data_IF_713965277221
#
_entry.id   IF_713965277221
#
_cell.length_a   1.000
_cell.length_b   1.000
_cell.length_c   1.000
_cell.angle_alpha   90.00
_cell.angle_beta   90.00
_cell.angle_gamma   90.00
#
_symmetry.space_group_name_H-M   'P 1'
#
loop_
_entity.id
_entity.type
_entity.pdbx_description
1 polymer ?
#
# COMPACT_ATOMS: atom_id res chain seq x y z
N UNK A 1 -39.03 -39.40 -0.40
CA UNK A 1 -38.62 -40.01 0.79
C UNK A 1 -37.39 -40.99 0.88
N UNK A 2 -36.09 -40.76 0.97
CA UNK A 2 -34.94 -40.27 1.68
C UNK A 2 -33.80 -40.78 1.27
N UNK A 3 -32.58 -40.42 1.04
CA UNK A 3 -31.80 -39.45 2.08
C UNK A 3 -30.55 -39.22 0.81
N UNK A 4 -30.46 -37.78 0.58
CA UNK A 4 -30.02 -37.39 0.13
C UNK A 4 -28.40 -37.15 1.37
N UNK A 5 -27.70 -37.72 1.45
CA UNK A 5 -25.91 -37.61 1.96
C UNK A 5 -25.95 -36.64 0.92
N UNK A 6 -26.11 -35.33 0.86
CA UNK A 6 -25.66 -34.36 0.26
C UNK A 6 -24.53 -34.27 1.53
N UNK A 7 -23.18 -34.90 1.06
CA UNK A 7 -22.21 -34.31 1.89
C UNK A 7 -21.45 -32.75 0.88
N UNK A 8 -22.35 -32.23 1.28
CA UNK A 8 -21.34 -30.88 0.70
C UNK A 8 -20.18 -30.48 1.89
N UNK A 9 -19.20 -31.37 0.60
CA UNK A 9 -17.60 -30.74 1.37
C UNK A 9 -17.80 -29.09 0.99
N UNK A 10 -18.33 -28.05 1.83
CA UNK A 10 -17.86 -27.16 1.99
C UNK A 10 -16.27 -27.17 1.97
N UNK A 11 -15.79 -26.93 0.84
CA UNK A 11 -14.11 -26.89 1.04
C UNK A 11 -14.11 -25.59 1.77
N UNK A 12 -13.03 -25.87 2.42
CA UNK A 12 -13.01 -24.48 3.14
C UNK A 12 -12.26 -23.44 2.32
N UNK A 13 -12.37 -21.96 1.93
CA UNK A 13 -11.65 -21.38 0.79
C UNK A 13 -10.26 -21.35 1.48
N UNK A 14 -9.23 -21.27 1.23
CA UNK A 14 -7.83 -20.90 1.55
C UNK A 14 -7.49 -19.69 0.77
N UNK A 15 -7.54 -18.69 1.39
CA UNK A 15 -7.54 -17.26 0.91
C UNK A 15 -5.98 -17.15 1.32
N UNK A 16 -5.10 -16.84 0.18
CA UNK A 16 -3.70 -17.01 0.50
C UNK A 16 -3.54 -15.85 -0.95
N UNK A 17 -1.70 -14.62 -0.52
CA UNK A 17 -1.22 -14.50 -1.53
C UNK A 17 -0.02 -14.58 -1.43
N UNK A 18 0.89 -15.10 -2.60
CA UNK A 18 1.94 -15.25 -2.37
C UNK A 18 2.43 -14.31 -3.63
N UNK A 19 3.43 -13.07 -3.03
CA UNK A 19 3.87 -12.13 -4.81
C UNK A 19 4.56 -13.02 -5.49
N UNK A 20 3.60 -13.02 -6.97
CA UNK A 20 4.18 -13.28 -8.14
C UNK A 20 5.37 -12.26 -8.63
N UNK A 21 5.61 -11.45 -8.73
CA UNK A 21 6.19 -10.94 -9.17
C UNK A 21 6.96 -9.44 -8.20
N UNK A 22 8.29 -9.16 -8.02
CA UNK A 22 8.32 -7.94 -7.45
C UNK A 22 8.02 -6.57 -8.09
N UNK A 23 7.72 -5.72 -7.25
CA UNK A 23 7.06 -4.39 -7.99
C UNK A 23 5.60 -4.24 -7.44
N UNK A 24 5.03 -5.21 -7.07
CA UNK A 24 3.32 -5.24 -6.37
C UNK A 24 3.12 -4.68 -5.48
N UNK A 25 2.76 -3.95 -4.89
CA UNK A 25 2.32 -3.35 -3.70
C UNK A 25 0.94 -3.32 -3.86
N UNK A 26 0.16 -3.93 -4.10
CA UNK A 26 -1.05 -4.45 -3.71
C UNK A 26 -1.94 -5.00 -4.68
N UNK A 27 -2.66 -6.14 -4.23
CA UNK A 27 -3.39 -7.25 -5.35
C UNK A 27 -5.01 -7.41 -4.68
N UNK A 28 -5.84 -7.07 -5.13
CA UNK A 28 -7.11 -7.93 -5.14
C UNK A 28 -7.16 -9.12 -5.52
N UNK A 29 -7.64 -10.41 -4.47
CA UNK A 29 -8.01 -11.23 -4.37
C UNK A 29 -8.95 -11.99 -5.12
N UNK A 30 -8.78 -13.02 -6.34
CA UNK A 30 -9.73 -13.11 -7.03
C UNK A 30 -10.08 -14.43 -6.52
N UNK A 31 -11.79 -13.95 -5.73
CA UNK A 31 -12.75 -14.70 -5.49
C UNK A 31 -13.74 -15.26 -6.89
N UNK A 32 -14.20 -16.58 -6.80
CA UNK A 32 -14.92 -16.46 -7.51
C UNK A 32 -16.39 -15.64 -6.81
N UNK A 33 -17.34 -14.96 -7.58
CA UNK A 33 -18.31 -14.66 -7.93
C UNK A 33 -18.07 -13.72 -6.34
N UNK A 34 -16.94 -13.04 -6.24
CA UNK A 34 -16.88 -11.84 -4.78
C UNK A 34 -17.60 -12.59 -3.39
N UNK A 35 -17.39 -13.65 -3.03
CA UNK A 35 -18.44 -14.34 -1.79
C UNK A 35 -17.36 -14.81 -1.39
N UNK A 36 -17.23 -14.52 -0.20
CA UNK A 36 -16.12 -15.56 1.03
C UNK A 36 -17.25 -16.16 1.74
N UNK A 37 -17.01 -17.61 1.32
CA UNK A 37 -17.59 -18.60 2.48
C UNK A 37 -17.17 -18.56 3.92
N UNK A 38 -18.51 -18.66 4.85
CA UNK A 38 -18.55 -18.97 6.20
C UNK A 38 -16.74 -19.93 6.80
N UNK A 39 -15.82 -19.07 7.50
CA UNK A 39 -14.81 -20.18 8.01
C UNK A 39 -13.89 -20.53 7.05
N UNK A 40 -14.01 -19.67 6.22
CA UNK A 40 -12.48 -19.24 4.78
C UNK A 40 -11.43 -19.29 6.13
N UNK A 41 -10.23 -19.19 5.49
CA UNK A 41 -8.86 -19.42 6.12
C UNK A 41 -8.05 -18.17 5.40
N UNK A 42 -7.73 -16.86 6.00
CA UNK A 42 -7.11 -16.11 5.57
C UNK A 42 -5.75 -16.33 6.12
N UNK A 43 -5.00 -16.39 4.90
CA UNK A 43 -3.23 -16.63 5.77
C UNK A 43 -2.60 -15.64 4.81
N UNK A 44 -1.58 -14.44 5.62
CA UNK A 44 -1.45 -12.98 5.95
C UNK A 44 0.15 -13.82 6.11
N UNK A 45 1.15 -13.48 4.63
CA UNK A 45 2.57 -13.53 4.94
C UNK A 45 3.34 -12.37 6.33
N UNK A 46 4.47 -12.94 6.50
CA UNK A 46 5.00 -11.84 7.42
C UNK A 46 5.72 -10.61 6.93
N UNK A 47 5.72 -10.66 5.37
CA UNK A 47 5.91 -9.31 4.37
C UNK A 47 4.46 -8.36 4.04
N UNK A 48 3.46 -8.87 4.28
CA UNK A 48 2.27 -9.26 3.54
C UNK A 48 1.33 -8.27 5.02
N UNK A 49 0.41 -7.61 4.47
CA UNK A 49 -1.12 -7.13 5.46
C UNK A 49 -2.37 -7.77 4.08
N UNK A 50 -3.60 -7.70 4.82
CA UNK A 50 -4.26 -7.79 3.98
C UNK A 50 -5.51 -7.31 4.83
N UNK A 51 -6.24 -6.34 3.69
CA UNK A 51 -7.63 -5.60 4.02
C UNK A 51 -8.69 -6.58 3.85
N UNK A 52 -9.73 -6.48 4.96
CA UNK A 52 -10.95 -6.77 4.05
C UNK A 52 -11.85 -5.93 4.35
N UNK A 53 -12.63 -5.73 2.54
CA UNK A 53 -13.06 -4.27 2.05
C UNK A 53 -15.01 -5.20 2.12
N UNK A 54 -15.73 -4.79 2.90
CA UNK A 54 -16.87 -5.09 2.34
C UNK A 54 -18.18 -3.80 2.25
N UNK A 55 -19.13 -3.58 1.58
CA UNK A 55 -19.89 -3.14 0.92
C UNK A 55 -19.09 -1.43 0.89
N UNK A 56 -18.10 -1.74 0.46
CA UNK A 56 -17.52 -0.56 -0.29
C UNK A 56 -16.98 0.14 1.03
N UNK A 57 -16.76 -0.38 2.04
CA UNK A 57 -15.51 0.13 3.39
C UNK A 57 -15.04 -0.85 4.16
N UNK A 58 -13.66 -0.55 3.80
CA UNK A 58 -12.20 -1.59 4.80
C UNK A 58 -12.94 -1.57 5.97
N UNK A 59 -13.18 -2.58 6.56
CA UNK A 59 -14.01 -3.00 7.71
C UNK A 59 -12.80 -3.75 8.76
N UNK A 60 -11.54 -3.96 8.26
CA UNK A 60 -10.49 -4.70 8.53
C UNK A 60 -8.92 -4.77 8.27
N UNK A 61 -8.34 -4.97 8.91
CA UNK A 61 -6.57 -5.27 8.73
C UNK A 61 -5.92 -5.83 8.90
N UNK A 62 -5.71 -7.23 8.49
CA UNK A 62 -4.85 -8.20 9.64
C UNK A 62 -3.76 -7.81 8.78
N UNK A 63 -2.98 -8.27 10.12
CA UNK A 63 -1.35 -8.48 10.08
C UNK A 63 -0.85 -9.90 9.51
N UNK A 64 0.29 -9.96 9.67
CA UNK A 64 0.93 -11.92 9.35
C UNK A 64 -0.01 -12.35 10.60
N UNK A 65 -0.49 -13.78 9.99
CA UNK A 65 -1.11 -14.74 10.47
C UNK A 65 -2.31 -15.62 9.97
N UNK A 66 -2.34 -16.32 10.48
CA UNK A 66 -3.77 -17.46 10.17
C UNK A 66 -4.91 -16.85 10.97
N UNK A 67 -5.55 -15.91 9.91
CA UNK A 67 -7.35 -16.22 10.02
C UNK A 67 -8.29 -17.08 9.90
N UNK A 68 -9.20 -16.97 10.76
CA UNK A 68 -10.59 -17.65 10.23
C UNK A 68 -11.47 -16.70 9.89
N UNK A 69 -12.19 -16.49 8.83
CA UNK A 69 -12.90 -15.37 8.34
C UNK A 69 -13.97 -15.62 8.76
N UNK A 70 -14.67 -15.38 9.83
CA UNK A 70 -16.32 -15.71 10.73
C UNK A 70 -16.86 -13.99 10.94
N UNK A 71 -18.09 -14.42 10.88
CA UNK A 71 -19.17 -13.00 11.61
C UNK A 71 -18.00 -12.32 12.88
N UNK A 72 -17.87 -13.41 13.76
CA UNK A 72 -17.25 -12.93 15.03
C UNK A 72 -15.71 -12.36 14.82
N UNK A 73 -15.03 -13.00 14.07
CA UNK A 73 -13.19 -12.52 13.63
C UNK A 73 -12.95 -10.80 13.39
N UNK A 74 -14.23 -10.58 12.37
CA UNK A 74 -14.43 -9.45 12.20
C UNK A 74 -14.75 -7.95 13.23
N UNK A 75 -14.00 -7.60 14.13
CA UNK A 75 -14.76 -6.24 15.18
C UNK A 75 -15.25 -5.47 14.22
N UNK A 76 -15.24 -5.03 13.33
CA UNK A 76 -16.47 -4.07 12.70
C UNK A 76 -17.55 -4.40 12.32
N UNK A 77 -17.16 -6.04 11.79
CA UNK A 77 -18.72 -6.55 11.38
C UNK A 77 -19.73 -6.54 12.07
N UNK A 78 -19.22 -6.89 13.95
CA UNK A 78 -20.44 -6.95 14.56
C UNK A 78 -21.30 -5.82 14.75
N UNK A 79 -20.43 -4.80 13.91
CA UNK A 79 -22.19 -3.48 13.95
C UNK A 79 -22.70 -3.47 12.96
N UNK A 80 -22.55 -4.39 12.07
CA UNK A 80 -23.44 -4.93 10.29
C UNK A 80 -24.37 -5.96 11.69
N UNK A 81 -25.24 -5.04 11.61
CA UNK A 81 -26.68 -5.89 12.22
C UNK A 81 -27.20 -7.18 11.81
N UNK A 82 -26.76 -7.81 10.56
CA UNK A 82 -27.08 -8.99 9.64
C UNK A 82 -26.33 -9.94 9.26
N UNK A 83 -25.56 -9.97 9.86
CA UNK A 83 -24.50 -11.07 8.96
C UNK A 83 -24.55 -12.26 9.67
N UNK A 84 -25.20 -12.71 10.58
CA UNK A 84 -25.64 -13.84 10.74
C UNK A 84 -26.93 -14.47 10.17
N UNK A 85 -27.78 -13.64 9.64
CA UNK A 85 -28.55 -14.32 8.57
C UNK A 85 -27.68 -13.92 7.01
N UNK A 86 -27.08 -13.55 6.36
CA UNK A 86 -26.30 -12.94 5.04
C UNK A 86 -25.72 -14.00 4.00
N UNK A 87 -25.30 -15.10 4.81
CA UNK A 87 -24.78 -16.24 3.67
C UNK A 87 -25.87 -16.67 2.74
N UNK A 88 -26.81 -16.59 2.72
CA UNK A 88 -27.79 -16.52 1.10
C UNK A 88 -27.74 -15.32 0.78
N UNK A 89 -27.36 -14.15 0.84
CA UNK A 89 -27.41 -12.71 0.66
C UNK A 89 -26.70 -12.19 -0.40
N UNK A 90 -26.77 -11.42 -0.93
CA UNK A 90 -25.88 -10.65 -2.13
C UNK A 90 -25.15 -9.92 -1.79
N UNK A 91 -24.04 -9.65 -1.35
CA UNK A 91 -23.21 -8.74 -1.12
C UNK A 91 -21.51 -9.24 -1.04
N UNK A 92 -21.16 -8.23 -1.88
CA UNK A 92 -19.76 -8.74 -2.84
C UNK A 92 -18.60 -7.90 -1.58
N UNK A 93 -17.60 -9.03 -1.40
CA UNK A 93 -17.13 -8.86 -0.15
C UNK A 93 -15.45 -8.54 -1.27
N UNK A 94 -14.60 -8.17 -1.16
CA UNK A 94 -13.12 -7.83 -1.33
C UNK A 94 -11.67 -8.49 -0.44
N UNK A 95 -11.02 -8.85 -0.72
CA UNK A 95 -10.07 -9.27 -0.06
C UNK A 95 -8.51 -8.44 -1.00
N UNK A 96 -8.22 -7.60 -0.39
CA UNK A 96 -6.99 -6.62 -0.63
C UNK A 96 -5.50 -7.40 -0.24
N UNK A 97 -4.74 -7.40 -0.66
CA UNK A 97 -3.59 -7.93 -0.31
C UNK A 97 -2.49 -7.01 -0.26
N UNK A 98 -1.28 -6.64 0.26
CA UNK A 98 -0.66 -5.77 0.51
C UNK A 98 0.65 -5.58 0.55
N UNK A 99 2.06 -5.63 0.43
CA UNK A 99 3.43 -5.51 0.34
C UNK A 99 3.65 -5.19 1.23
N UNK A 100 4.17 -4.93 2.77
CA UNK A 100 4.90 -4.32 3.33
C UNK A 100 6.87 -4.84 3.52
N UNK A 101 6.88 -5.14 1.88
CA UNK A 101 8.29 -5.36 1.98
C UNK A 101 9.00 -3.61 2.10
N UNK A 102 10.36 -3.72 2.80
CA UNK A 102 11.00 -2.24 1.73
C UNK A 102 10.91 -2.57 0.72
N UNK A 103 10.45 -1.25 0.00
CA UNK A 103 10.92 -0.94 -1.46
C UNK A 103 11.93 -0.11 -1.71
N UNK A 104 13.40 -0.77 -1.82
CA UNK A 104 14.55 -0.24 -2.19
C UNK A 104 15.22 0.02 -3.82
N UNK A 105 15.99 0.74 -3.51
CA UNK A 105 16.87 1.48 -5.09
C UNK A 105 15.95 1.95 -6.14
N UNK A 106 14.66 3.06 -5.08
CA UNK A 106 14.09 3.46 -6.00
C UNK A 106 14.74 4.88 -6.88
N UNK A 107 14.53 5.18 -7.62
CA UNK A 107 15.15 6.45 -8.15
C UNK A 107 14.48 7.63 -8.30
N UNK A 108 14.99 8.67 -7.51
CA UNK A 108 14.59 10.21 -7.91
C UNK A 108 15.32 10.79 -8.77
N UNK A 109 15.29 12.31 -9.36
CA UNK A 109 15.97 13.07 -10.28
C UNK A 109 15.17 14.23 -10.80
N UNK A 110 15.52 15.66 -10.66
CA UNK A 110 15.24 16.67 -11.25
C UNK A 110 14.91 16.12 -12.53
N UNK A 111 13.85 16.82 -13.63
CA UNK A 111 13.99 16.29 -14.92
C UNK A 111 14.46 17.73 -15.57
N UNK A 112 13.99 18.77 -15.19
CA UNK A 112 15.10 20.00 -15.30
C UNK A 112 15.97 20.66 -13.81
N UNK A 113 16.70 21.66 -14.62
CA UNK A 113 17.37 22.35 -13.42
C UNK A 113 16.45 22.96 -12.86
N UNK A 114 16.62 22.92 -11.02
CA UNK A 114 16.18 23.88 -10.09
C UNK A 114 16.97 25.14 -10.33
N UNK A 115 16.63 26.21 -10.11
CA UNK A 115 17.58 27.57 -10.20
C UNK A 115 17.63 27.87 -8.63
N UNK A 116 18.75 28.38 -8.47
CA UNK A 116 18.90 28.74 -6.97
C UNK A 116 19.83 29.88 -6.96
N UNK A 117 19.12 30.74 -5.92
CA UNK A 117 20.06 31.69 -5.73
C UNK A 117 21.00 32.05 -4.48
N UNK A 118 22.45 31.69 -5.32
CA UNK A 118 23.69 31.68 -3.93
C UNK A 118 24.37 33.12 -3.91
N UNK A 119 25.22 33.72 -3.07
CA UNK A 119 25.56 34.38 -2.38
C UNK A 119 26.67 34.74 -2.97
N UNK A 120 27.37 34.10 -3.13
CA UNK A 120 28.89 34.13 -4.27
C UNK A 120 28.82 33.81 -5.90
N UNK A 121 27.78 32.91 -6.20
CA UNK A 121 27.64 32.91 -7.56
C UNK A 121 26.62 33.68 -8.28
N UNK A 122 25.59 34.33 -7.38
CA UNK A 122 24.50 34.44 -8.20
C UNK A 122 23.49 33.65 -8.32
N UNK A 123 22.63 33.71 -9.86
CA UNK A 123 21.95 32.47 -9.95
C UNK A 123 22.55 31.46 -10.12
N UNK A 124 22.76 29.92 -9.66
CA UNK A 124 22.83 28.83 -10.29
C UNK A 124 21.92 27.93 -10.73
N UNK A 125 22.40 27.00 -11.43
CA UNK A 125 21.21 26.15 -11.73
C UNK A 125 21.81 24.33 -11.02
N UNK A 126 21.05 23.94 -11.01
CA UNK A 126 21.32 22.96 -9.75
C UNK A 126 20.40 21.31 -10.53
N UNK A 127 21.05 20.58 -10.35
CA UNK A 127 20.57 19.15 -10.85
C UNK A 127 20.63 18.23 -9.34
N UNK A 128 19.79 17.32 -9.11
CA UNK A 128 20.18 16.50 -8.24
C UNK A 128 19.33 15.42 -8.34
N UNK A 129 20.08 14.27 -8.14
CA UNK A 129 19.82 12.94 -8.00
C UNK A 129 20.19 11.14 -7.07
N UNK A 130 19.34 10.45 -6.94
CA UNK A 130 19.25 10.50 -5.35
C UNK A 130 18.60 8.70 -5.87
N UNK A 131 18.75 8.48 -4.63
CA UNK A 131 18.02 7.07 -4.69
C UNK A 131 16.97 6.95 -3.39
N UNK A 132 15.97 6.79 -2.77
CA UNK A 132 15.25 6.44 -1.88
C UNK A 132 14.40 4.94 -1.56
N UNK A 133 14.07 4.68 -0.07
CA UNK A 133 13.20 3.50 -0.46
C UNK A 133 12.05 4.18 0.74
N UNK A 134 11.03 3.09 0.40
CA UNK A 134 9.67 3.69 1.46
C UNK A 134 9.32 2.26 1.49
N UNK A 135 8.21 2.14 2.58
CA UNK A 135 7.38 0.54 2.47
C UNK A 135 5.77 1.34 2.95
N UNK A 136 5.31 0.23 2.53
CA UNK A 136 3.47 0.50 2.98
C UNK A 136 3.34 0.80 4.70
N UNK A 137 3.20 1.66 5.15
CA UNK A 137 3.04 1.44 7.02
C UNK A 137 1.38 1.32 6.98
N UNK A 138 0.50 2.07 6.28
CA UNK A 138 -1.10 1.73 6.50
C UNK A 138 -1.60 1.21 4.87
N UNK A 139 -2.39 -0.23 4.99
CA UNK A 139 -3.30 -0.78 4.01
C UNK A 139 -4.35 0.18 3.98
N UNK A 140 -4.90 0.73 4.72
CA UNK A 140 -5.83 1.20 4.95
C UNK A 140 -6.17 2.57 4.48
N UNK A 141 -5.17 3.38 4.54
CA UNK A 141 -4.81 4.70 3.66
C UNK A 141 -4.39 4.39 2.30
N UNK A 142 -3.78 3.29 1.92
CA UNK A 142 -2.82 3.22 0.19
C UNK A 142 -4.41 2.61 -0.14
N UNK A 143 -5.21 1.72 0.44
CA UNK A 143 -6.34 1.62 -0.28
C UNK A 143 -7.47 2.46 -0.43
N UNK A 144 -7.48 3.30 0.00
CA UNK A 144 -8.59 4.31 0.41
C UNK A 144 -8.11 5.71 -0.68
N UNK A 145 -7.25 5.74 -0.52
CA UNK A 145 -6.36 7.03 -1.34
C UNK A 145 -5.66 6.93 -2.49
N UNK A 146 -4.98 5.58 -2.87
CA UNK A 146 -4.38 5.85 -3.74
C UNK A 146 -4.43 4.55 -4.83
N UNK A 147 -4.31 2.84 -4.03
CA UNK A 147 -4.95 1.83 -4.92
C UNK A 147 -5.59 2.02 -5.48
N UNK A 148 -6.65 1.85 -4.57
CA UNK A 148 -8.46 1.73 -5.13
C UNK A 148 -8.72 0.66 -5.28
N UNK A 149 -9.55 0.29 -6.15
CA UNK A 149 -10.44 -1.35 -6.54
C UNK A 149 -9.56 -1.70 -7.56
N UNK A 150 -8.40 -0.99 -8.28
CA UNK A 150 -7.83 -1.88 -8.99
C UNK A 150 -7.21 -3.48 -8.68
N UNK A 151 -7.10 -4.15 -9.81
CA UNK A 151 -6.49 -5.95 -9.20
C UNK A 151 -5.17 -5.45 -9.15
N UNK A 152 -4.54 -5.05 -9.66
CA UNK A 152 -2.99 -4.76 -8.96
C UNK A 152 -2.47 -3.79 -9.28
N UNK A 153 -1.77 -3.08 -7.64
CA UNK A 153 -1.27 -1.77 -8.10
C UNK A 153 0.34 -1.98 -7.93
N UNK A 154 1.08 -1.51 -8.77
CA UNK A 154 2.50 -1.55 -9.01
C UNK A 154 2.87 -0.35 -8.22
N UNK A 155 4.24 -0.52 -7.87
CA UNK A 155 5.56 0.14 -7.21
C UNK A 155 5.55 1.53 -8.96
N UNK A 156 5.64 1.14 -9.99
CA UNK A 156 5.70 2.09 -10.87
C UNK A 156 4.47 3.14 -11.01
N UNK A 157 3.27 2.72 -10.37
CA UNK A 157 2.02 3.43 -10.53
C UNK A 157 2.61 4.45 -9.11
N UNK A 158 3.38 4.45 -8.58
CA UNK A 158 2.86 4.98 -7.77
C UNK A 158 4.40 6.27 -7.78
N UNK A 159 5.61 5.64 -8.05
CA UNK A 159 6.67 6.39 -8.23
C UNK A 159 7.21 7.98 -8.96
N UNK A 160 6.09 7.85 -9.98
CA UNK A 160 5.98 9.22 -10.59
C UNK A 160 5.63 10.23 -9.35
N UNK A 161 4.51 10.32 -8.41
CA UNK A 161 3.97 10.79 -7.38
C UNK A 161 4.62 11.17 -6.52
N UNK A 162 5.99 10.00 -6.11
CA UNK A 162 6.81 10.04 -4.74
C UNK A 162 7.88 11.10 -5.14
N UNK A 163 8.25 10.15 -6.87
CA UNK A 163 9.66 11.30 -7.53
C UNK A 163 9.03 13.03 -7.10
N UNK A 164 8.06 13.63 -7.57
CA UNK A 164 7.91 14.44 -8.10
C UNK A 164 7.90 15.25 -6.41
N UNK A 165 7.31 14.45 -5.53
CA UNK A 165 7.29 15.66 -3.67
C UNK A 165 8.56 15.18 -3.33
N UNK A 166 9.41 14.42 -3.64
CA UNK A 166 10.65 14.28 -3.01
C UNK A 166 11.90 15.27 -3.71
N UNK A 167 11.27 16.08 -5.17
CA UNK A 167 11.89 16.44 -5.61
C UNK A 167 11.72 18.42 -5.34
N UNK A 168 10.19 18.32 -5.31
CA UNK A 168 9.89 19.23 -4.51
C UNK A 168 10.24 20.04 -3.17
N UNK A 169 9.89 18.90 -2.38
CA UNK A 169 10.52 19.38 -0.79
C UNK A 169 12.44 19.38 -1.12
N UNK A 170 13.10 18.75 -1.69
CA UNK A 170 14.68 19.08 -2.19
C UNK A 170 14.75 20.51 -2.43
N UNK A 171 13.80 21.07 -3.63
CA UNK A 171 13.78 22.71 -3.90
C UNK A 171 13.42 23.18 -3.01
N UNK A 172 12.50 23.50 -2.21
CA UNK A 172 11.95 23.96 -1.45
C UNK A 172 13.28 24.35 -0.32
N UNK A 173 13.67 22.98 0.23
CA UNK A 173 15.01 22.91 1.21
C UNK A 173 16.01 23.77 0.60
N UNK A 174 16.57 23.51 -0.81
CA UNK A 174 17.55 24.50 -1.40
C UNK A 174 17.18 25.69 -1.34
N UNK A 175 15.75 26.22 -1.62
CA UNK A 175 15.39 27.77 -1.64
C UNK A 175 15.47 28.37 -0.16
N UNK A 176 15.54 27.97 0.75
CA UNK A 176 15.28 27.85 1.92
C UNK A 176 17.17 28.27 2.72
N UNK A 177 17.51 27.23 2.50
CA UNK A 177 18.90 27.05 3.24
C UNK A 177 19.41 28.22 2.17
N UNK A 178 19.97 29.02 3.07
CA UNK A 178 21.33 29.88 2.61
C UNK A 178 22.49 28.90 2.82
N UNK A 179 22.65 28.19 2.09
CA UNK A 179 24.19 27.43 2.22
C UNK A 179 25.03 27.60 0.67
N UNK A 180 26.30 27.94 0.79
CA UNK A 180 26.87 28.41 -0.69
C UNK A 180 26.73 27.08 -1.31
N UNK A 181 26.66 27.35 -2.60
CA UNK A 181 26.88 26.38 -3.63
C UNK A 181 28.24 25.29 -3.07
N UNK A 182 28.99 25.91 -2.63
CA UNK A 182 30.74 25.04 -2.82
C UNK A 182 30.35 24.08 -1.23
N UNK A 183 29.38 24.71 -0.32
CA UNK A 183 29.30 23.55 0.90
C UNK A 183 28.29 22.62 0.82
N UNK A 184 27.50 22.97 0.01
CA UNK A 184 26.18 21.86 -0.10
C UNK A 184 26.97 20.29 -0.36
N UNK A 185 28.07 20.05 -1.03
CA UNK A 185 28.59 18.66 -0.92
C UNK A 185 28.92 18.38 0.64
N UNK A 186 28.93 19.23 1.73
CA UNK A 186 29.74 19.00 2.72
C UNK A 186 28.43 19.01 3.76
N UNK A 187 27.21 19.18 3.30
CA UNK A 187 25.80 19.33 4.22
C UNK A 187 24.82 18.05 3.34
N UNK A 188 25.16 17.03 2.76
CA UNK A 188 24.32 16.37 1.94
C UNK A 188 23.46 15.48 2.89
N UNK A 189 24.33 14.95 3.92
CA UNK A 189 23.68 14.17 5.28
C UNK A 189 22.89 15.03 5.82
N UNK A 190 22.30 16.39 6.23
CA UNK A 190 21.70 16.81 6.81
C UNK A 190 20.42 17.64 6.00
N UNK A 191 21.03 17.83 4.88
CA UNK A 191 19.86 18.14 3.86
C UNK A 191 19.23 16.87 3.72
N UNK A 192 19.83 15.95 3.69
CA UNK A 192 18.87 14.73 3.79
C UNK A 192 17.58 14.03 4.11
N UNK A 193 18.11 14.64 5.53
CA UNK A 193 17.21 14.25 6.81
C UNK A 193 16.74 15.52 6.61
N UNK A 194 16.69 16.66 6.53
CA UNK A 194 15.68 18.03 5.98
C UNK A 194 14.18 17.56 5.32
N UNK A 195 14.40 16.65 4.24
CA UNK A 195 14.29 16.39 2.83
C UNK A 195 13.10 15.03 3.96
N UNK A 196 13.32 14.33 4.36
CA UNK A 196 12.91 12.94 4.94
C UNK A 196 11.72 13.71 5.88
N UNK A 197 11.85 14.38 6.71
CA UNK A 197 11.07 15.10 7.81
C UNK A 197 9.11 15.39 7.14
#
# INVERSE_FOLDING_TARGET
MALRDFITKQFIDVIQWVEPEDGVLAMRYAMQDMEIQNGAKLTVRESQMAAFVNEGQVADVFAPGLYTLNTHTLPVLTNLRNWDKLFASPFKSDVYFFSTRLQTDQHWGTATPITVRDKEFGAVRLRGYGIYAYRVSDPRTLHAKVSGTRDIYHVADLEGQLRNTIVGRISDVFGESSIPFLDMAANYVELGARVSE
#
